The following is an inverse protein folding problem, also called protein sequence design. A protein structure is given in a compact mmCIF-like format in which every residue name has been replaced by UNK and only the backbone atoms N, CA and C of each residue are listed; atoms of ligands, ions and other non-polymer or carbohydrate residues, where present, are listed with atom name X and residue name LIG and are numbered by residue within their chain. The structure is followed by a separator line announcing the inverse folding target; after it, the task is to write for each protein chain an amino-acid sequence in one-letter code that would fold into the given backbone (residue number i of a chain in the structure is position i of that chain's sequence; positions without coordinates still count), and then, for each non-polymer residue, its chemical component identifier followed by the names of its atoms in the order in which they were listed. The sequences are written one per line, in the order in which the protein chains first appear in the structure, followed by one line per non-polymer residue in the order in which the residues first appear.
data_IF_942871768674
#
_entry.id   IF_942871768674
#
_cell.length_a   1.000
_cell.length_b   1.000
_cell.length_c   1.000
_cell.angle_alpha   90.00
_cell.angle_beta   90.00
_cell.angle_gamma   90.00
#
_symmetry.space_group_name_H-M   'P 1'
#
loop_
_entity.id
_entity.type
_entity.pdbx_description
1 polymer ?
#
# COMPACT_ATOMS: atom_id res chain seq x y z
N UNK A 1 7.62 -22.82 9.59
CA UNK A 1 7.37 -22.45 8.43
C UNK A 1 6.05 -21.40 8.75
N UNK A 2 6.31 -20.31 8.61
CA UNK A 2 5.40 -19.36 8.59
C UNK A 2 5.76 -18.37 7.32
N UNK A 3 4.41 -18.09 7.02
CA UNK A 3 4.36 -17.37 5.59
C UNK A 3 3.79 -16.31 5.47
N UNK A 4 4.30 -15.02 5.60
CA UNK A 4 3.93 -13.62 5.69
C UNK A 4 3.26 -12.90 4.08
N UNK A 5 2.36 -12.89 3.84
CA UNK A 5 1.03 -12.68 2.75
C UNK A 5 0.12 -12.03 2.37
N UNK A 6 0.94 -10.94 3.48
CA UNK A 6 -0.41 -9.42 3.93
C UNK A 6 0.27 -8.48 3.68
N UNK A 7 0.05 -6.87 3.17
CA UNK A 7 0.48 -6.30 2.49
C UNK A 7 1.70 -5.48 3.68
N UNK A 8 2.45 -4.68 2.95
CA UNK A 8 3.47 -4.26 3.72
C UNK A 8 2.67 -3.15 4.44
N UNK A 9 3.27 -2.60 6.09
CA UNK A 9 3.01 -1.43 6.98
C UNK A 9 2.80 -0.34 6.51
N UNK A 10 2.05 0.42 6.55
CA UNK A 10 1.82 1.67 5.63
C UNK A 10 1.14 2.32 6.47
N UNK A 11 1.03 2.10 7.77
CA UNK A 11 0.67 3.38 9.11
C UNK A 11 1.28 2.81 10.19
N UNK A 12 1.25 3.78 10.78
CA UNK A 12 1.84 4.06 12.34
C UNK A 12 1.35 2.16 13.53
N UNK A 13 0.19 2.26 13.36
CA UNK A 13 -0.38 1.21 13.71
C UNK A 13 0.35 -0.71 13.32
N UNK A 14 -0.07 -0.31 12.07
CA UNK A 14 0.52 -1.57 11.23
C UNK A 14 2.19 -1.62 11.64
N UNK A 15 2.83 -0.73 11.42
CA UNK A 15 3.81 -1.09 12.42
C UNK A 15 4.24 -1.64 13.17
N UNK A 16 3.42 -1.06 14.62
CA UNK A 16 3.60 -1.48 15.56
C UNK A 16 3.24 -2.98 15.87
N UNK A 17 2.28 -2.62 14.97
CA UNK A 17 2.06 -4.42 15.36
C UNK A 17 3.02 -5.45 14.43
N UNK A 18 3.58 -4.94 13.20
CA UNK A 18 4.37 -6.21 12.65
C UNK A 18 5.32 -5.98 13.42
N UNK A 19 6.12 -5.12 14.35
CA UNK A 19 7.83 -5.40 15.19
C UNK A 19 6.98 -6.05 16.17
N UNK A 20 5.76 -6.23 16.59
CA UNK A 20 5.12 -6.99 17.81
C UNK A 20 5.66 -8.62 16.70
N UNK A 21 4.46 -8.70 15.67
CA UNK A 21 5.01 -10.00 15.07
C UNK A 21 6.51 -10.64 15.15
N UNK A 22 7.25 -9.51 14.63
CA UNK A 22 8.68 -10.09 14.12
C UNK A 22 9.27 -10.50 15.60
N UNK A 23 8.61 -9.59 16.78
CA UNK A 23 9.80 -10.48 18.32
C UNK A 23 8.99 -11.35 18.40
N UNK A 24 7.69 -11.80 18.07
CA UNK A 24 7.13 -13.21 18.59
C UNK A 24 7.95 -14.38 17.78
N UNK A 25 8.08 -14.11 16.64
CA UNK A 25 8.35 -14.58 15.75
C UNK A 25 10.31 -15.35 16.06
N UNK A 26 10.56 -14.28 16.64
CA UNK A 26 11.99 -14.63 17.09
C UNK A 26 12.05 -15.61 18.23
N UNK A 27 10.82 -14.89 19.40
CA UNK A 27 10.93 -15.42 20.43
C UNK A 27 10.77 -17.04 20.52
N UNK A 28 10.32 -17.41 19.53
CA UNK A 28 9.49 -18.67 19.00
C UNK A 28 10.21 -19.42 18.10
N UNK A 29 11.29 -18.75 17.60
CA UNK A 29 12.64 -19.12 16.72
C UNK A 29 11.89 -19.73 15.77
N UNK A 30 10.85 -19.34 14.86
CA UNK A 30 10.85 -19.45 13.46
C UNK A 30 11.61 -18.64 12.67
N UNK A 31 11.49 -19.08 11.44
CA UNK A 31 11.87 -18.74 10.21
C UNK A 31 11.09 -18.31 9.03
N UNK A 32 10.12 -17.00 9.29
CA UNK A 32 9.17 -16.39 8.43
C UNK A 32 10.03 -16.46 6.73
N UNK A 33 8.98 -16.89 5.76
CA UNK A 33 9.19 -16.54 4.50
C UNK A 33 8.28 -15.51 3.76
N UNK A 34 8.71 -14.34 3.45
CA UNK A 34 8.14 -13.33 2.54
C UNK A 34 8.88 -11.79 3.36
N UNK A 35 9.64 -11.90 4.05
CA UNK A 35 10.31 -10.62 4.36
C UNK A 35 10.90 -11.32 5.46
N UNK A 36 12.79 -10.37 5.15
CA UNK A 36 13.54 -10.64 5.92
C UNK A 36 13.94 -9.63 7.36
N UNK A 37 14.17 -9.57 8.20
CA UNK A 37 14.17 -8.75 9.29
C UNK A 37 15.87 -8.51 10.09
N UNK A 38 16.79 -8.14 9.95
CA UNK A 38 17.50 -7.96 10.52
C UNK A 38 17.03 -7.08 11.75
N UNK A 39 17.53 -7.72 12.86
CA UNK A 39 17.20 -7.52 14.44
C UNK A 39 18.36 -7.26 14.92
N UNK A 40 18.31 -5.22 14.71
CA UNK A 40 19.23 -4.62 16.04
C UNK A 40 18.46 -4.06 16.93
N UNK A 41 18.93 -4.06 17.97
CA UNK A 41 17.91 -4.11 19.33
C UNK A 41 17.65 -2.03 18.94
N UNK A 42 18.93 -1.67 17.95
CA UNK A 42 18.84 -0.05 17.88
C UNK A 42 18.72 0.56 16.90
N UNK A 43 18.04 -0.40 16.10
CA UNK A 43 17.93 -0.29 14.67
C UNK A 43 17.05 -1.66 13.79
N UNK A 44 15.82 -1.63 13.83
CA UNK A 44 15.09 -2.20 13.04
C UNK A 44 14.80 -1.94 12.20
N UNK A 45 15.14 -3.25 11.59
CA UNK A 45 14.98 -2.83 9.96
C UNK A 45 13.79 -4.61 9.39
N UNK A 46 13.35 -4.52 8.26
CA UNK A 46 12.79 -5.84 7.36
C UNK A 46 12.73 -4.86 5.91
N UNK A 47 12.89 -5.77 5.18
CA UNK A 47 12.94 -6.12 4.16
C UNK A 47 11.89 -6.93 3.62
N UNK A 48 11.24 -6.40 2.83
CA UNK A 48 9.29 -7.55 2.34
C UNK A 48 10.24 -8.38 0.91
N UNK A 49 10.08 -9.62 0.48
CA UNK A 49 10.01 -10.36 -0.30
C UNK A 49 8.88 -10.26 -1.23
N UNK A 50 8.78 -8.83 -2.18
CA UNK A 50 7.68 -8.67 -3.49
C UNK A 50 6.75 -9.87 -4.07
N UNK A 51 7.78 -10.95 -4.16
CA UNK A 51 7.02 -12.27 -4.45
C UNK A 51 6.06 -13.05 -3.82
N UNK A 52 6.19 -13.07 -2.14
CA UNK A 52 5.20 -13.31 -1.32
C UNK A 52 4.26 -11.93 -1.54
N UNK A 53 4.05 -10.77 -1.66
CA UNK A 53 3.01 -9.84 -1.83
C UNK A 53 2.12 -9.15 -3.03
N UNK A 54 0.97 -9.71 -3.16
CA UNK A 54 -0.06 -9.29 -4.18
C UNK A 54 -0.74 -8.42 -3.30
N UNK A 55 -0.22 -6.84 -3.38
CA UNK A 55 -1.14 -5.72 -2.80
C UNK A 55 -2.09 -5.80 -3.48
N UNK A 56 -3.04 -5.86 -2.66
CA UNK A 56 -4.62 -6.13 -3.42
C UNK A 56 -5.00 -4.55 -3.52
N UNK A 57 -4.11 -3.42 -3.70
CA UNK A 57 -3.86 -2.06 -4.16
C UNK A 57 -2.82 -2.22 -5.37
N UNK A 58 -3.12 -1.32 -6.12
CA UNK A 58 -2.88 -1.12 -7.42
C UNK A 58 -1.73 -0.01 -6.98
N UNK A 59 0.03 -0.49 -7.25
CA UNK A 59 0.76 0.73 -7.10
C UNK A 59 0.95 1.81 -8.19
N UNK A 60 1.57 3.09 -7.49
CA UNK A 60 1.44 4.36 -8.47
C UNK A 60 1.74 4.63 -9.97
N UNK A 61 2.48 3.03 -10.01
CA UNK A 61 3.03 2.90 -11.81
C UNK A 61 1.50 2.44 -12.10
N UNK A 62 0.86 1.20 -11.35
CA UNK A 62 0.17 0.63 -11.94
C UNK A 62 -1.46 1.32 -12.25
N UNK A 63 -1.14 2.02 -11.28
CA UNK A 63 -2.71 3.30 -11.23
C UNK A 63 -2.48 4.41 -12.94
N UNK A 64 -1.22 4.85 -12.87
CA UNK A 64 -0.23 5.81 -13.92
C UNK A 64 -0.58 5.46 -15.08
N UNK A 65 -0.22 3.70 -15.35
CA UNK A 65 -0.70 3.08 -16.19
C UNK A 65 -1.80 2.43 -16.63
N UNK A 66 -2.99 2.68 -15.87
CA UNK A 66 -4.26 1.65 -16.15
C UNK A 66 -5.12 3.51 -16.87
N UNK A 67 -4.97 4.82 -16.19
CA UNK A 67 -5.16 5.76 -16.66
C UNK A 67 -5.15 6.07 -18.18
N UNK A 68 -3.63 6.13 -18.14
CA UNK A 68 -3.15 6.12 -19.76
C UNK A 68 -3.95 4.91 -20.70
N UNK A 69 -3.38 3.97 -20.38
CA UNK A 69 -4.32 3.19 -20.99
C UNK A 69 -5.99 2.90 -21.16
N UNK A 70 -7.11 3.59 -20.30
CA UNK A 70 -8.16 3.54 -20.47
C UNK A 70 -8.18 4.40 -20.64
N UNK A 71 -7.73 5.97 -20.92
CA UNK A 71 -7.91 6.84 -21.58
C UNK A 71 -9.41 7.59 -20.94
N UNK A 72 -9.47 8.07 -19.39
CA UNK A 72 -10.98 8.46 -19.21
C UNK A 72 -11.57 9.82 -18.90
N UNK A 73 -12.57 10.05 -20.15
CA UNK A 73 -13.08 11.55 -19.37
C UNK A 73 -12.90 12.31 -19.10
N UNK A 74 -13.46 11.60 -17.44
CA UNK A 74 -13.13 11.84 -16.38
C UNK A 74 -12.41 10.91 -15.31
N UNK A 75 -11.82 11.36 -14.38
CA UNK A 75 -11.01 10.53 -13.17
C UNK A 75 -11.35 11.12 -11.96
N UNK A 76 -12.56 10.21 -11.42
CA UNK A 76 -12.80 10.33 -9.73
C UNK A 76 -11.91 9.63 -8.84
N UNK A 77 -10.61 10.21 -8.59
CA UNK A 77 -9.85 9.31 -7.11
C UNK A 77 -10.80 9.05 -5.81
N UNK A 78 -11.27 7.78 -5.50
CA UNK A 78 -11.93 7.46 -4.33
C UNK A 78 -11.02 6.84 -3.72
N UNK A 79 -11.88 6.66 -2.03
CA UNK A 79 -10.63 5.56 -1.37
C UNK A 79 -9.06 5.93 -1.13
N UNK A 80 -8.51 7.20 -1.26
CA UNK A 80 -7.15 7.83 -1.02
C UNK A 80 -7.42 9.13 -0.67
N UNK A 81 -6.03 9.11 0.34
CA UNK A 81 -5.56 10.30 1.08
C UNK A 81 -5.36 11.92 0.64
N UNK A 82 -4.54 10.77 -0.59
CA UNK A 82 -3.50 11.81 -1.38
C UNK A 82 -4.18 11.86 -2.66
N UNK A 83 -5.53 13.00 -3.05
CA UNK A 83 -5.75 12.84 -4.07
C UNK A 83 -5.45 14.01 -5.07
N UNK A 84 -4.11 14.65 -4.41
CA UNK A 84 -3.63 16.03 -4.93
C UNK A 84 -2.95 15.31 -5.96
N UNK A 85 -2.04 14.25 -6.05
CA UNK A 85 -1.39 13.45 -6.62
C UNK A 85 -1.96 13.14 -7.80
N UNK A 86 -3.30 13.04 -7.84
CA UNK A 86 -4.20 13.19 -9.06
C UNK A 86 -3.85 14.05 -9.90
N UNK A 87 -4.85 14.95 -8.98
CA UNK A 87 -4.92 16.43 -9.84
C UNK A 87 -3.78 17.36 -10.44
N UNK A 88 -2.38 16.63 -9.81
CA UNK A 88 -0.99 17.58 -10.16
C UNK A 88 -0.55 16.50 -11.32
N UNK A 89 -1.24 15.03 -11.64
CA UNK A 89 -0.66 14.53 -12.97
C UNK A 89 -1.68 14.10 -13.93
N UNK A 90 -2.99 14.81 -13.47
CA UNK A 90 -4.01 14.49 -14.32
C UNK A 90 -5.23 15.51 -14.39
N UNK A 91 -5.89 16.04 -15.77
CA UNK A 91 -6.09 17.34 -15.99
C UNK A 91 -7.65 16.96 -16.04
N UNK A 92 -7.80 15.23 -16.12
CA UNK A 92 -9.55 15.07 -16.18
C UNK A 92 -9.78 14.51 -14.79
N UNK A 93 -9.38 15.25 -13.33
CA UNK A 93 -9.33 15.01 -12.08
C UNK A 93 -10.52 15.95 -11.57
N UNK A 94 -11.56 15.12 -10.92
CA UNK A 94 -12.60 15.75 -10.37
C UNK A 94 -12.54 15.15 -8.74
N UNK A 95 -12.27 15.79 -7.94
CA UNK A 95 -12.24 15.66 -6.82
C UNK A 95 -13.93 15.71 -5.93
N UNK A 96 -15.10 14.38 -5.17
CA UNK A 96 -15.98 14.38 -5.15
C UNK A 96 -16.37 14.53 -3.69
N UNK A 97 -16.93 15.02 -2.75
CA UNK A 97 -16.77 15.18 -1.49
C UNK A 97 -17.53 14.03 -1.06
N UNK A 98 -18.27 13.10 0.17
CA UNK A 98 -18.40 12.44 0.44
C UNK A 98 -20.21 13.72 0.93
N UNK A 99 -20.98 12.61 -0.16
CA UNK A 99 -22.46 12.76 -0.03
C UNK A 99 -22.80 14.37 -1.62
N UNK A 100 -21.59 14.42 -1.78
CA UNK A 100 -21.64 15.00 -3.86
C UNK A 100 -22.19 13.89 -4.18
N UNK A 101 -23.32 14.42 -5.41
CA UNK A 101 -23.22 13.49 -6.94
C UNK A 101 -22.60 13.92 -7.58
N UNK A 102 -22.14 13.21 -8.59
CA UNK A 102 -21.60 13.81 -10.45
C UNK A 102 -22.52 13.45 -11.43
N UNK A 103 -22.86 13.82 -12.22
CA UNK A 103 -23.49 13.62 -13.29
C UNK A 103 -22.73 14.14 -14.62
N UNK A 104 -22.71 13.15 -15.57
CA UNK A 104 -21.96 13.73 -17.20
C UNK A 104 -22.83 14.23 -17.78
N UNK A 105 -23.10 15.31 -18.02
CA UNK A 105 -23.87 16.05 -19.11
C UNK A 105 -23.41 15.36 -20.57
#
# INVERSE_FOLDING_TARGET
MWIYSSCEPFNEEMEIDFKRLCRWLQYLNFDPYGFSSNFNPDKFSCTFNPEFHASGHASTDDIRWKIETIDPDVLIPVHTENYQWFVDNFEQTKIIKNGESFTKS
#
